data_IF_081965821721
#
_entry.id   IF_081965821721
#
_cell.length_a   1.000
_cell.length_b   1.000
_cell.length_c   1.000
_cell.angle_alpha   90.00
_cell.angle_beta   90.00
_cell.angle_gamma   90.00
#
_symmetry.space_group_name_H-M   'P 1'
#
loop_
_entity.id
_entity.type
_entity.pdbx_description
1 polymer ?
#
# COMPACT_ATOMS: atom_id res chain seq x y z
N UNK A 1 -4.43 0.92 26.67
CA UNK A 1 -5.05 0.52 25.17
C UNK A 1 -4.61 1.56 24.34
N UNK A 2 -5.28 2.90 24.72
CA UNK A 2 -5.19 4.02 23.27
C UNK A 2 -3.99 4.10 22.70
N UNK A 3 -2.70 3.85 24.05
CA UNK A 3 -1.06 4.32 23.67
C UNK A 3 -0.76 2.84 22.50
N UNK A 4 -1.12 1.50 22.12
CA UNK A 4 -1.06 1.06 21.57
C UNK A 4 -1.46 1.23 20.45
N UNK A 5 -3.07 1.33 20.37
CA UNK A 5 -3.03 1.80 19.19
C UNK A 5 -2.57 3.08 17.95
N UNK A 6 -1.86 4.03 19.16
CA UNK A 6 -1.20 5.08 18.60
C UNK A 6 0.21 4.82 18.12
N UNK A 7 1.20 3.80 18.87
CA UNK A 7 2.42 2.95 17.85
C UNK A 7 2.24 1.79 17.20
N UNK A 8 0.92 1.29 16.89
CA UNK A 8 0.31 0.66 15.79
C UNK A 8 0.49 1.35 14.77
N UNK A 9 -0.57 2.70 14.91
CA UNK A 9 -0.74 3.67 13.52
C UNK A 9 0.72 4.33 13.28
N UNK A 10 1.91 5.09 14.29
CA UNK A 10 3.10 5.38 14.21
C UNK A 10 3.43 4.26 13.55
N UNK A 11 3.68 3.14 13.78
CA UNK A 11 4.29 2.22 13.34
C UNK A 11 4.11 1.65 11.57
N UNK A 12 2.54 1.74 11.50
CA UNK A 12 1.71 1.57 10.12
C UNK A 12 2.24 2.73 9.01
N UNK A 13 2.44 4.06 9.34
CA UNK A 13 2.80 5.30 8.60
C UNK A 13 4.43 5.34 8.58
N UNK A 14 5.27 4.14 9.18
CA UNK A 14 6.48 4.11 9.04
C UNK A 14 7.16 2.93 7.81
N UNK A 15 6.05 2.14 7.57
CA UNK A 15 5.93 1.19 7.09
C UNK A 15 4.67 0.99 5.87
N UNK A 16 4.21 1.99 5.06
CA UNK A 16 3.31 2.26 5.14
C UNK A 16 3.21 1.77 3.25
N UNK A 17 5.04 1.95 2.28
CA UNK A 17 5.30 1.18 1.25
C UNK A 17 5.44 0.08 1.49
N UNK A 18 5.95 -0.64 2.37
CA UNK A 18 5.68 -2.12 2.64
C UNK A 18 4.29 -3.07 2.57
N UNK A 19 3.88 -2.28 2.91
CA UNK A 19 1.91 -2.76 3.59
C UNK A 19 1.11 -2.80 1.99
N UNK A 20 1.51 -1.66 1.35
CA UNK A 20 0.60 -1.32 0.13
C UNK A 20 1.22 -2.45 -1.22
N UNK A 21 2.58 -2.74 -0.87
CA UNK A 21 3.81 -3.49 -2.07
C UNK A 21 3.13 -5.19 -1.98
N UNK A 22 2.79 -5.36 -0.38
CA UNK A 22 2.08 -6.90 0.28
C UNK A 22 0.75 -6.92 -0.47
N UNK A 23 0.36 -5.84 0.14
CA UNK A 23 -1.34 -5.91 -0.63
C UNK A 23 -1.65 -6.20 -2.03
N UNK A 24 -0.86 -5.26 -2.37
CA UNK A 24 -0.58 -5.24 -4.12
C UNK A 24 -0.34 -6.78 -4.35
N UNK A 25 0.35 -7.22 -4.17
CA UNK A 25 1.34 -8.98 -4.15
C UNK A 25 0.31 -10.01 -4.03
N UNK A 26 -0.93 -9.69 -3.49
CA UNK A 26 -1.64 -10.05 -2.82
C UNK A 26 -3.37 -10.51 -3.98
N UNK A 27 -3.07 -9.17 -3.97
CA UNK A 27 -4.28 -8.58 -5.08
C UNK A 27 -3.92 -9.32 -6.73
N UNK A 28 -2.66 -9.18 -6.96
CA UNK A 28 -2.04 -10.19 -8.50
C UNK A 28 -2.42 -11.76 -7.75
N UNK A 29 -1.95 -12.01 -7.07
CA UNK A 29 -2.21 -13.86 -6.36
C UNK A 29 -3.62 -14.22 -6.70
N UNK A 30 -5.02 -13.26 -6.07
CA UNK A 30 -5.78 -13.92 -6.33
C UNK A 30 -6.32 -13.61 -7.42
N UNK A 31 -6.08 -12.81 -8.31
CA UNK A 31 -6.21 -12.74 -9.87
C UNK A 31 -5.85 -13.64 -10.81
N UNK A 32 -4.42 -14.01 -10.60
CA UNK A 32 -4.06 -15.53 -10.85
C UNK A 32 -4.82 -16.50 -10.42
N UNK A 33 -5.55 -16.86 -9.54
CA UNK A 33 -6.16 -17.47 -8.56
C UNK A 33 -7.55 -17.52 -9.53
N UNK A 34 -7.95 -16.30 -10.04
CA UNK A 34 -9.44 -16.57 -10.79
C UNK A 34 -8.99 -16.76 -11.95
N UNK A 35 -8.07 -16.42 -12.90
CA UNK A 35 -7.97 -16.83 -14.01
C UNK A 35 -7.79 -18.34 -13.98
N UNK A 36 -7.12 -18.70 -13.42
CA UNK A 36 -7.31 -20.46 -13.22
C UNK A 36 -8.21 -20.93 -12.88
N UNK A 37 -9.12 -20.68 -11.65
CA UNK A 37 -10.08 -20.81 -11.64
C UNK A 37 -11.22 -21.08 -12.90
N UNK A 38 -11.35 -19.88 -13.58
CA UNK A 38 -11.50 -19.70 -14.61
C UNK A 38 -11.56 -20.80 -16.32
N UNK A 39 -10.48 -21.42 -15.72
CA UNK A 39 -9.94 -21.69 -17.43
C UNK A 39 -10.38 -23.27 -16.64
N UNK A 40 -10.16 -23.68 -15.55
CA UNK A 40 -10.68 -24.76 -15.34
C UNK A 40 -11.94 -24.74 -14.86
N UNK A 41 -13.18 -24.13 -14.86
CA UNK A 41 -14.37 -24.02 -14.78
C UNK A 41 -14.85 -24.11 -16.41
N UNK A 42 -13.72 -23.54 -17.15
CA UNK A 42 -14.23 -23.75 -18.79
C UNK A 42 -14.67 -25.46 -19.17
N UNK A 43 -13.36 -25.85 -18.51
CA UNK A 43 -12.73 -27.57 -19.03
C UNK A 43 -13.92 -28.11 -18.56
N UNK A 44 -14.26 -28.06 -16.81
CA UNK A 44 -14.90 -29.28 -16.48
C UNK A 44 -16.40 -28.67 -17.13
N UNK A 45 -17.08 -27.46 -17.25
CA UNK A 45 -18.38 -27.71 -18.05
C UNK A 45 -18.20 -28.19 -19.37
N UNK A 46 -16.83 -28.29 -20.25
CA UNK A 46 -17.17 -28.97 -21.53
C UNK A 46 -17.19 -30.69 -21.02
N UNK A 47 -16.16 -30.70 -20.33
CA UNK A 47 -16.10 -32.44 -20.37
C UNK A 47 -17.16 -33.35 -18.44
N UNK A 48 -17.48 -32.78 -18.04
CA UNK A 48 -18.47 -32.79 -17.19
C UNK A 48 -20.04 -32.43 -16.57
N UNK A 49 -20.31 -31.58 -17.73
CA UNK A 49 -21.62 -30.88 -17.72
C UNK A 49 -22.26 -29.87 -16.68
N UNK A 50 -20.93 -29.89 -15.57
CA UNK A 50 -21.02 -29.23 -14.58
C UNK A 50 -21.77 -27.88 -14.73
N UNK A 51 -22.69 -27.54 -14.31
CA UNK A 51 -23.15 -26.13 -14.56
C UNK A 51 -22.19 -25.38 -13.86
N UNK A 52 -20.89 -24.69 -14.10
CA UNK A 52 -20.05 -23.94 -13.19
C UNK A 52 -20.53 -23.08 -13.70
N UNK A 53 -21.17 -21.51 -12.73
CA UNK A 53 -21.33 -20.41 -12.91
C UNK A 53 -20.42 -19.40 -13.44
N UNK A 54 -20.35 -19.61 -14.51
CA UNK A 54 -19.27 -18.24 -15.21
C UNK A 54 -19.48 -16.67 -14.62
N UNK A 55 -20.49 -16.55 -14.15
CA UNK A 55 -21.05 -15.43 -13.53
C UNK A 55 -20.31 -15.24 -11.99
N UNK A 56 -19.83 -16.53 -11.32
CA UNK A 56 -19.30 -16.35 -9.88
C UNK A 56 -17.94 -16.12 -10.10
N UNK A 57 -16.92 -16.08 -11.51
CA UNK A 57 -15.84 -15.67 -11.69
C UNK A 57 -15.72 -13.79 -12.09
N UNK A 58 -16.89 -13.28 -12.86
CA UNK A 58 -17.14 -12.23 -12.21
C UNK A 58 -16.84 -11.58 -11.19
N UNK A 59 -17.86 -11.80 -10.37
CA UNK A 59 -17.65 -11.69 -8.96
C UNK A 59 -16.26 -11.64 -8.18
N UNK A 60 -15.69 -12.66 -8.87
CA UNK A 60 -13.78 -12.36 -8.35
C UNK A 60 -13.36 -11.36 -9.20
N UNK A 61 -13.40 -10.99 -10.04
CA UNK A 61 -12.95 -10.18 -10.83
C UNK A 61 -13.11 -8.68 -10.48
N UNK A 62 -14.51 -8.55 -10.09
CA UNK A 62 -15.10 -7.72 -9.55
C UNK A 62 -14.44 -7.12 -7.97
N UNK A 63 -14.11 -7.84 -7.26
CA UNK A 63 -13.61 -7.81 -6.12
C UNK A 63 -11.77 -7.48 -6.28
N UNK A 64 -11.01 -7.87 -7.27
CA UNK A 64 -9.40 -7.32 -7.31
C UNK A 64 -9.99 -5.94 -7.89
N UNK A 65 -10.81 -6.02 -9.07
CA UNK A 65 -10.61 -4.32 -9.39
C UNK A 65 -10.89 -3.75 -8.13
N UNK A 66 -11.83 -3.57 -7.33
CA UNK A 66 -12.27 -2.93 -6.33
C UNK A 66 -11.08 -2.64 -5.20
N UNK A 67 -10.16 -3.69 -5.05
CA UNK A 67 -9.26 -4.58 -4.10
C UNK A 67 -8.11 -3.37 -4.41
N UNK A 68 -7.74 -3.21 -5.73
CA UNK A 68 -6.67 -2.51 -6.83
C UNK A 68 -7.13 -0.72 -6.34
N UNK A 69 -8.43 -0.35 -6.98
CA UNK A 69 -8.80 0.75 -6.31
C UNK A 69 -8.26 1.47 -4.83
N UNK A 70 -8.86 0.40 -4.05
CA UNK A 70 -8.46 0.99 -2.54
C UNK A 70 -6.94 0.59 -2.33
N UNK A 71 -6.51 -0.10 -2.58
CA UNK A 71 -4.99 0.13 -2.79
C UNK A 71 -4.27 1.51 -3.53
N UNK A 72 -4.32 1.97 -4.23
CA UNK A 72 -4.12 3.03 -5.55
C UNK A 72 -4.75 4.07 -4.36
N UNK A 73 -5.83 4.67 -3.51
CA UNK A 73 -6.23 5.63 -3.05
C UNK A 73 -5.47 5.50 -1.85
N UNK A 74 -5.54 4.56 -0.94
CA UNK A 74 -4.38 4.61 -0.08
C UNK A 74 -3.20 4.62 -0.46
N UNK A 75 -2.23 4.63 -0.90
CA UNK A 75 -0.87 5.13 -1.60
C UNK A 75 -1.17 6.71 -2.10
N UNK A 76 -2.06 7.07 -3.02
CA UNK A 76 -2.23 8.54 -2.92
C UNK A 76 -2.24 8.99 -1.67
N UNK A 77 -3.08 8.87 -0.93
CA UNK A 77 -3.02 9.60 0.36
C UNK A 77 -1.77 9.58 0.84
N UNK A 78 -1.23 8.41 1.37
CA UNK A 78 0.18 8.21 1.46
C UNK A 78 0.95 9.39 0.62
N UNK A 79 1.24 9.60 -0.25
CA UNK A 79 1.89 10.18 -1.39
C UNK A 79 1.93 12.12 -1.00
N UNK A 80 0.81 12.20 -1.15
CA UNK A 80 0.04 13.44 -0.67
C UNK A 80 0.68 14.04 0.23
N UNK A 81 0.38 13.27 1.16
CA UNK A 81 0.93 13.75 2.75
C UNK A 81 2.87 14.09 2.30
N UNK A 82 3.67 12.98 2.28
CA UNK A 82 5.32 13.18 2.08
C UNK A 82 5.08 14.16 0.75
N UNK A 83 4.17 13.99 -0.17
CA UNK A 83 4.19 15.55 -1.57
C UNK A 83 4.11 17.25 -0.51
N UNK A 84 3.19 17.53 0.09
CA UNK A 84 2.68 17.90 0.99
C UNK A 84 3.66 18.76 1.80
N UNK A 85 4.39 17.76 2.81
CA UNK A 85 5.20 17.93 3.90
C UNK A 85 6.43 18.27 3.25
N UNK A 86 7.12 17.94 2.44
CA UNK A 86 8.03 18.13 1.62
C UNK A 86 8.06 19.61 0.83
N UNK A 87 7.05 19.76 0.59
CA UNK A 87 6.82 20.74 -0.23
C UNK A 87 6.82 22.40 1.23
N UNK A 88 6.38 22.27 2.23
CA UNK A 88 6.10 23.05 3.45
C UNK A 88 7.25 23.08 4.60
N UNK A 89 8.06 22.16 4.27
CA UNK A 89 9.18 22.17 5.43
C UNK A 89 10.29 22.18 5.02
N UNK A 90 10.52 21.82 4.00
CA UNK A 90 11.80 22.51 2.53
C UNK A 90 11.57 23.61 2.02
N UNK A 91 12.59 24.35 1.87
CA UNK A 91 12.32 25.58 0.55
C UNK A 91 12.95 24.60 -0.43
N UNK A 92 12.46 25.03 -1.84
CA UNK A 92 12.13 24.55 -2.94
C UNK A 92 13.98 24.37 -3.59
N UNK A 93 14.71 23.43 -3.67
CA UNK A 93 16.69 23.57 -4.01
C UNK A 93 16.88 23.32 -3.05
N UNK A 94 16.66 23.04 -1.76
CA UNK A 94 17.51 22.96 -0.49
C UNK A 94 17.57 21.45 -0.23
N UNK A 95 18.60 20.63 -0.03
CA UNK A 95 18.79 19.18 0.29
C UNK A 95 17.90 19.23 1.84
N UNK A 96 17.84 18.21 2.30
CA UNK A 96 16.87 17.46 3.42
C UNK A 96 17.97 18.02 4.41
N UNK A 97 17.88 19.48 5.63
CA UNK A 97 18.86 19.27 6.65
C UNK A 97 19.13 17.95 6.95
N UNK A 98 20.22 17.71 7.23
CA UNK A 98 20.45 16.52 7.91
C UNK A 98 20.75 16.74 9.27
N UNK A 99 19.75 16.62 10.04
CA UNK A 99 19.61 16.94 11.53
C UNK A 99 20.65 15.86 11.67
N UNK A 100 22.20 16.54 11.91
CA UNK A 100 23.05 16.17 12.75
C UNK A 100 23.40 16.08 13.84
N UNK A 101 22.71 15.35 14.75
CA UNK A 101 22.70 14.99 15.83
C UNK A 101 24.03 14.76 16.26
N UNK A 102 25.23 15.53 16.27
CA UNK A 102 26.53 15.70 16.63
C UNK A 102 26.62 16.90 17.02
N UNK A 103 26.75 17.64 18.10
CA UNK A 103 27.44 18.47 18.37
C UNK A 103 26.74 19.47 18.88
N UNK A 104 25.41 20.02 19.72
CA UNK A 104 24.74 21.22 20.83
C UNK A 104 26.22 20.72 21.24
N UNK A 105 27.40 21.97 20.96
CA UNK A 105 27.53 23.09 22.20
C UNK A 105 28.90 23.98 21.74
N UNK A 106 28.69 25.01 20.91
CA UNK A 106 29.51 25.97 20.09
C UNK A 106 28.99 27.36 20.58
N UNK A 107 28.65 27.73 21.66
CA UNK A 107 27.53 28.56 22.21
C UNK A 107 28.37 28.91 23.75
N UNK A 108 29.44 28.93 24.27
CA UNK A 108 29.87 29.32 25.47
C UNK A 108 31.25 29.97 25.71
N UNK A 109 31.33 31.12 26.28
CA UNK A 109 32.55 32.08 26.16
C UNK A 109 32.91 32.37 24.79
N UNK A 110 32.86 33.71 24.66
CA UNK A 110 33.39 35.05 25.49
C UNK A 110 34.90 34.45 25.99
N UNK A 111 35.71 34.78 25.69
CA UNK A 111 37.19 35.74 25.85
C UNK A 111 37.62 36.03 24.80
#
# INVERSE_FOLDING_TARGET
>A
MKDKIIALGTWGQQNWLPLIIILSCIMMVFLVAVMVSWLIGYWCNALRGTHFELASCWSGISVVVTGMAGVASLAGACWTKYHTDSKFNTPAGLPPILKNNRGGNANDGRN
#
